data_IF_587882070779
#
_entry.id   IF_587882070779
#
_cell.length_a   1.000
_cell.length_b   1.000
_cell.length_c   1.000
_cell.angle_alpha   90.00
_cell.angle_beta   90.00
_cell.angle_gamma   90.00
#
_symmetry.space_group_name_H-M   'P 1'
#
loop_
_entity.id
_entity.type
_entity.pdbx_description
1 polymer ?
#
# COMPACT_ATOMS: atom_id res chain seq x y z
N UNK A 1 4.35 3.06 11.54
CA UNK A 1 4.83 2.22 10.13
C UNK A 1 4.29 0.78 10.25
N UNK A 2 3.35 -0.15 9.56
CA UNK A 2 3.23 -1.60 8.92
C UNK A 2 4.09 -2.34 8.26
N UNK A 3 4.34 -3.21 8.39
CA UNK A 3 5.14 -3.98 7.63
C UNK A 3 4.28 -5.56 7.39
N UNK A 4 4.24 -6.47 6.22
CA UNK A 4 3.04 -7.24 6.25
C UNK A 4 3.55 -8.40 5.37
N UNK A 5 3.25 -9.62 5.51
CA UNK A 5 3.88 -10.70 4.51
C UNK A 5 2.54 -11.16 4.20
N UNK A 6 2.43 -11.47 2.75
CA UNK A 6 1.31 -11.87 1.94
C UNK A 6 1.64 -13.24 1.14
N UNK A 7 0.81 -14.51 1.91
CA UNK A 7 0.87 -15.66 0.93
C UNK A 7 -0.14 -16.12 0.09
N UNK A 8 0.13 -16.57 -0.85
CA UNK A 8 -0.69 -17.27 -1.77
C UNK A 8 -0.55 -18.73 -1.96
N UNK A 9 -1.56 -19.29 -1.64
CA UNK A 9 -1.70 -21.32 -1.75
C UNK A 9 -0.14 -21.85 -0.97
N UNK A 10 0.20 -20.71 0.20
CA UNK A 10 1.36 -21.33 1.45
C UNK A 10 2.58 -21.11 0.83
N UNK A 11 2.48 -20.47 -0.55
CA UNK A 11 3.59 -19.71 -0.73
C UNK A 11 3.77 -18.09 -0.53
N UNK A 12 5.01 -17.56 -0.45
CA UNK A 12 5.16 -15.92 0.01
C UNK A 12 5.11 -15.71 -1.64
N UNK A 13 4.71 -14.69 -1.57
CA UNK A 13 3.75 -13.35 -2.86
C UNK A 13 4.04 -12.25 -2.71
N UNK A 14 3.86 -11.30 -1.67
CA UNK A 14 3.92 -10.33 -1.62
C UNK A 14 4.47 -9.59 -0.38
N UNK A 15 4.74 -8.34 0.08
CA UNK A 15 5.02 -8.10 1.53
C UNK A 15 4.67 -6.43 0.92
N UNK A 16 3.34 -5.71 1.55
CA UNK A 16 3.59 -4.60 1.92
C UNK A 16 3.97 -3.82 3.10
N UNK A 17 4.49 -2.68 2.82
CA UNK A 17 4.15 -1.38 3.76
C UNK A 17 3.75 -0.20 3.74
N UNK A 18 2.75 -0.10 5.03
CA UNK A 18 1.56 1.11 5.28
C UNK A 18 2.80 1.98 5.91
N UNK A 19 2.69 3.32 5.65
CA UNK A 19 2.82 4.23 6.26
C UNK A 19 1.15 5.60 6.78
N UNK A 20 1.00 5.30 8.11
CA UNK A 20 -0.24 5.78 8.86
C UNK A 20 -0.08 7.52 9.41
N UNK A 21 -0.07 8.20 8.24
CA UNK A 21 0.66 9.79 9.06
C UNK A 21 -0.20 10.42 10.06
N UNK A 22 0.40 11.14 11.49
CA UNK A 22 -0.03 11.41 12.64
C UNK A 22 -0.70 12.41 12.12
N UNK A 23 -2.12 13.36 12.63
CA UNK A 23 -2.46 14.72 11.76
C UNK A 23 -4.05 14.56 11.96
N UNK A 24 -4.96 15.51 12.23
CA UNK A 24 -5.91 15.50 11.87
C UNK A 24 -6.61 16.18 10.39
N UNK A 25 -5.79 16.41 9.52
CA UNK A 25 -6.47 16.83 7.96
C UNK A 25 -5.72 15.57 7.17
N UNK A 26 -7.11 15.23 6.83
CA UNK A 26 -7.36 13.72 5.52
C UNK A 26 -6.04 12.79 5.75
N UNK A 27 -6.94 11.85 6.42
CA UNK A 27 -6.53 10.52 6.83
C UNK A 27 -5.88 9.49 5.40
N UNK A 28 -4.65 10.16 5.11
CA UNK A 28 -4.34 9.31 3.74
C UNK A 28 -3.27 7.90 4.66
N UNK A 29 -3.68 6.86 4.12
CA UNK A 29 -2.57 5.70 3.90
C UNK A 29 -1.44 5.52 2.53
N UNK A 30 -0.35 5.84 3.05
CA UNK A 30 0.63 5.56 1.86
C UNK A 30 1.16 4.24 2.06
N UNK A 31 0.91 3.43 1.00
CA UNK A 31 0.93 1.81 1.00
C UNK A 31 2.12 1.60 -0.11
N UNK A 32 2.99 1.09 0.10
CA UNK A 32 3.73 0.08 -1.06
C UNK A 32 3.65 -1.62 -0.96
N UNK A 33 3.58 -1.99 -1.93
CA UNK A 33 3.38 -3.24 -2.43
C UNK A 33 4.49 -3.72 -3.00
N UNK A 34 5.19 -4.66 -3.00
CA UNK A 34 6.39 -5.51 -3.50
C UNK A 34 5.66 -6.73 -3.63
N UNK A 35 5.81 -7.01 -5.13
CA UNK A 35 5.63 -8.47 -5.86
C UNK A 35 6.92 -9.09 -5.95
N UNK A 36 7.29 -10.49 -6.32
CA UNK A 36 8.09 -11.67 -7.12
C UNK A 36 8.56 -12.45 -6.05
N UNK A 37 9.67 -12.82 -6.30
CA UNK A 37 9.82 -14.16 -5.87
C UNK A 37 10.42 -13.98 -4.26
N UNK A 38 10.50 -14.18 -3.40
CA UNK A 38 10.55 -14.46 -1.67
C UNK A 38 11.63 -15.71 -1.54
N UNK A 39 11.58 -16.79 -1.99
CA UNK A 39 12.51 -17.83 -1.88
C UNK A 39 14.08 -17.48 -1.68
N UNK A 40 15.07 -18.08 -1.00
CA UNK A 40 16.11 -17.97 -0.49
C UNK A 40 16.88 -17.90 -2.10
N UNK A 41 16.48 -18.51 -3.09
CA UNK A 41 17.17 -18.67 -4.57
C UNK A 41 16.64 -17.00 -5.33
N UNK A 42 15.72 -16.51 -4.63
CA UNK A 42 15.28 -15.87 -5.52
C UNK A 42 15.75 -14.22 -6.19
N UNK A 43 15.85 -13.68 -7.18
CA UNK A 43 16.59 -12.17 -7.46
C UNK A 43 16.31 -11.15 -7.26
N UNK A 44 16.25 -10.33 -6.29
CA UNK A 44 15.51 -8.97 -5.43
C UNK A 44 15.57 -8.32 -6.63
N UNK A 45 15.97 -8.64 -8.09
CA UNK A 45 16.12 -7.60 -9.32
C UNK A 45 14.98 -8.37 -10.00
N UNK A 46 14.00 -9.32 -9.81
CA UNK A 46 13.09 -9.48 -10.26
C UNK A 46 11.72 -8.71 -9.30
N UNK A 47 11.45 -8.29 -8.10
CA UNK A 47 10.51 -7.57 -7.90
C UNK A 47 10.30 -6.36 -8.29
N UNK A 48 9.14 -6.09 -8.35
CA UNK A 48 8.59 -4.92 -9.00
C UNK A 48 7.75 -4.37 -7.58
N UNK A 49 8.01 -3.03 -7.35
CA UNK A 49 6.82 -2.12 -6.37
C UNK A 49 5.87 -1.23 -6.58
N UNK A 50 4.53 -1.41 -6.29
CA UNK A 50 3.93 -0.34 -6.48
C UNK A 50 3.76 0.29 -5.55
N UNK A 51 4.01 1.48 -6.11
CA UNK A 51 3.25 3.10 -4.75
C UNK A 51 1.67 3.31 -5.08
N UNK A 52 0.80 2.67 -3.91
CA UNK A 52 -0.65 3.47 -3.76
C UNK A 52 -0.68 4.12 -2.08
N UNK A 53 -1.80 4.94 -3.00
CA UNK A 53 -2.46 5.54 -1.53
C UNK A 53 -3.93 4.91 -1.30
N UNK A 54 -4.40 5.32 0.13
CA UNK A 54 -5.79 4.53 0.24
C UNK A 54 -6.30 5.78 1.36
N UNK A 55 -7.29 5.80 0.90
CA UNK A 55 -7.97 6.94 2.05
C UNK A 55 -9.66 7.28 2.05
N UNK A 56 -10.04 7.29 2.57
CA UNK A 56 -11.71 7.21 3.18
C UNK A 56 -12.47 8.41 3.08
N UNK A 57 -13.01 8.36 2.12
CA UNK A 57 -14.77 9.13 1.96
C UNK A 57 -15.76 8.65 3.17
N UNK A 58 -17.10 9.53 3.14
CA UNK A 58 -18.27 9.08 3.51
C UNK A 58 -18.66 7.65 3.09
N UNK A 59 -18.19 7.32 2.29
CA UNK A 59 -19.39 6.42 1.67
C UNK A 59 -18.08 4.23 1.40
N UNK A 60 -16.81 4.77 0.79
CA UNK A 60 -16.14 3.72 0.74
C UNK A 60 -14.56 4.22 1.14
N UNK A 61 -13.73 3.11 1.05
CA UNK A 61 -12.30 3.34 0.89
C UNK A 61 -11.58 3.10 -0.67
N UNK A 62 -11.09 4.30 -1.11
CA UNK A 62 -10.69 4.52 -2.14
C UNK A 62 -9.24 4.16 -1.97
N UNK A 63 -8.84 3.68 -3.55
CA UNK A 63 -7.30 3.44 -3.67
C UNK A 63 -6.86 4.23 -5.27
N UNK A 64 -5.60 4.60 -5.49
CA UNK A 64 -5.03 5.08 -6.21
C UNK A 64 -3.59 4.71 -6.64
N UNK A 65 -3.17 4.26 -7.48
CA UNK A 65 -1.47 4.24 -8.03
C UNK A 65 -1.12 5.90 -7.61
N UNK A 66 -0.21 5.71 -6.84
CA UNK A 66 0.50 7.43 -7.11
C UNK A 66 2.11 7.06 -7.40
N UNK A 67 3.10 7.93 -7.91
CA UNK A 67 4.15 8.13 -7.89
C UNK A 67 5.16 7.50 -6.61
N UNK A 68 5.88 6.89 -6.89
CA UNK A 68 6.96 6.62 -5.74
C UNK A 68 7.65 7.65 -5.02
N UNK A 69 8.40 8.84 -5.39
CA UNK A 69 8.25 10.00 -4.96
C UNK A 69 7.60 10.67 -3.52
N UNK A 70 8.30 10.18 -2.70
CA UNK A 70 7.84 10.93 -1.59
C UNK A 70 8.22 10.47 0.29
N UNK A 71 7.91 9.03 0.61
CA UNK A 71 8.03 8.74 1.77
C UNK A 71 9.03 7.77 2.09
N UNK A 72 9.23 6.65 1.24
CA UNK A 72 10.11 5.43 0.98
C UNK A 72 11.46 5.63 0.60
N UNK A 73 12.26 5.67 1.34
CA UNK A 73 13.59 5.57 0.34
C UNK A 73 14.07 3.80 -0.24
N UNK A 74 14.85 4.19 -1.10
CA UNK A 74 14.68 2.74 -1.79
C UNK A 74 15.40 1.82 -1.83
N UNK A 75 15.39 1.47 -0.26
CA UNK A 75 16.40 0.28 0.31
C UNK A 75 16.07 -0.92 0.87
N UNK A 76 14.76 -1.42 0.49
CA UNK A 76 14.13 -2.78 1.04
C UNK A 76 13.44 -3.48 -0.05
N UNK A 77 12.98 -3.38 -0.81
CA UNK A 77 11.71 -3.54 -1.77
C UNK A 77 11.78 -3.56 -2.97
N UNK A 78 12.84 -2.63 -3.63
CA UNK A 78 13.68 -2.69 -4.98
C UNK A 78 12.60 -2.78 -6.20
N UNK A 79 12.76 -1.61 -7.14
CA UNK A 79 12.29 -1.28 -8.31
C UNK A 79 10.49 -0.88 -8.28
N UNK A 80 10.51 0.68 -6.70
CA UNK A 80 9.61 0.97 -7.12
C UNK A 80 9.47 1.94 -8.27
N UNK A 81 8.34 1.51 -9.06
CA UNK A 81 7.42 1.97 -10.42
C UNK A 81 7.01 3.30 -9.91
N UNK A 82 7.21 4.34 -11.23
CA UNK A 82 6.44 5.20 -11.49
C UNK A 82 5.16 4.89 -12.20
N UNK A 83 4.04 6.02 -11.20
CA UNK A 83 2.47 5.39 -11.45
C UNK A 83 2.53 5.70 -13.23
N UNK A 84 3.29 6.19 -13.91
CA UNK A 84 3.11 5.73 -15.50
C UNK A 84 3.33 4.31 -16.13
N UNK A 85 4.30 3.63 -15.40
CA UNK A 85 5.31 2.40 -15.52
C UNK A 85 4.09 1.37 -15.10
N UNK A 86 4.02 1.42 -13.69
CA UNK A 86 2.65 1.11 -12.60
C UNK A 86 1.52 0.83 -13.39
N UNK A 87 1.01 1.63 -14.52
CA UNK A 87 -0.77 1.96 -14.53
C UNK A 87 -0.24 0.60 -15.95
N UNK A 88 0.85 0.82 -16.03
CA UNK A 88 0.79 -0.20 -17.76
C UNK A 88 1.53 -1.92 -17.16
N UNK A 89 1.98 -2.36 -15.88
CA UNK A 89 2.49 -3.19 -15.54
C UNK A 89 1.73 -4.08 -15.72
N UNK A 90 1.72 -5.61 -16.42
CA UNK A 90 0.86 -6.71 -16.07
C UNK A 90 0.35 -7.12 -14.85
N UNK A 91 1.06 -6.92 -13.75
CA UNK A 91 0.56 -7.14 -12.38
C UNK A 91 -0.31 -5.70 -12.10
N UNK A 92 -0.73 -4.98 -12.39
CA UNK A 92 -1.47 -3.81 -12.12
C UNK A 92 -2.53 -4.10 -11.16
N UNK A 93 -3.45 -5.21 -11.50
CA UNK A 93 -4.75 -6.25 -11.39
C UNK A 93 -4.18 -6.93 -10.03
N UNK A 94 -3.60 -7.39 -9.91
CA UNK A 94 -2.51 -7.93 -8.56
C UNK A 94 -2.56 -6.91 -7.82
N UNK A 95 -1.86 -5.73 -7.61
CA UNK A 95 -1.75 -4.42 -6.96
C UNK A 95 -3.23 -4.22 -6.67
N UNK A 96 -4.24 -4.45 -7.30
CA UNK A 96 -5.79 -3.35 -6.90
C UNK A 96 -6.30 -5.09 -6.10
N UNK A 97 -6.65 -5.89 -6.23
CA UNK A 97 -6.62 -7.22 -5.41
C UNK A 97 -6.38 -7.36 -4.15
N UNK A 98 -4.99 -6.77 -4.39
CA UNK A 98 -4.31 -7.22 -3.01
C UNK A 98 -4.59 -5.65 -2.20
N UNK A 99 -4.89 -4.82 -2.40
CA UNK A 99 -5.19 -3.36 -1.95
C UNK A 99 -6.74 -3.34 -1.34
N UNK A 100 -7.86 -3.82 -2.34
CA UNK A 100 -9.06 -4.74 -1.96
C UNK A 100 -8.98 -5.18 -0.49
N UNK A 101 -8.08 -6.49 -0.55
CA UNK A 101 -8.10 -7.25 0.50
C UNK A 101 -7.45 -6.59 1.93
N UNK A 102 -6.53 -5.80 1.86
CA UNK A 102 -6.03 -5.02 2.86
C UNK A 102 -7.18 -3.87 3.05
N UNK A 103 -8.01 -3.40 1.99
CA UNK A 103 -8.66 -2.48 2.84
C UNK A 103 -9.94 -2.44 3.67
N UNK A 104 -10.24 -4.24 3.18
CA UNK A 104 -11.04 -5.17 3.95
C UNK A 104 -10.73 -6.00 5.27
N UNK A 105 -9.58 -6.56 5.31
CA UNK A 105 -9.28 -7.29 6.14
C UNK A 105 -7.93 -6.76 6.89
N UNK A 106 -7.26 -5.77 6.59
CA UNK A 106 -5.70 -5.19 7.44
C UNK A 106 -6.49 -4.45 8.78
N UNK A 107 -7.16 -5.17 10.29
CA UNK A 107 -7.58 -4.40 11.04
C UNK A 107 -6.72 -2.80 11.46
N UNK A 108 -5.41 -2.81 11.34
CA UNK A 108 -4.83 -1.83 11.64
C UNK A 108 -5.01 -0.43 10.75
N UNK A 109 -5.46 -0.67 9.39
CA UNK A 109 -5.61 -0.23 8.30
C UNK A 109 -6.93 0.71 8.48
N UNK A 110 -7.68 -0.60 8.60
CA UNK A 110 -9.16 -0.17 8.44
C UNK A 110 -9.46 0.63 9.61
N UNK A 111 -9.15 0.45 10.95
CA UNK A 111 -9.53 1.05 12.26
C UNK A 111 -8.70 2.35 11.77
N UNK A 112 -7.76 2.76 11.10
CA UNK A 112 -6.99 4.17 11.58
C UNK A 112 -7.66 5.18 10.16
N UNK A 113 -8.73 4.46 9.20
CA UNK A 113 -9.22 4.90 8.05
C UNK A 113 -10.68 5.56 8.68
N UNK A 114 -11.26 4.80 9.54
CA UNK A 114 -12.66 4.73 10.56
C UNK A 114 -12.59 5.44 10.98
N UNK A 115 -12.01 6.00 12.19
CA UNK A 115 -12.52 7.04 12.98
C UNK A 115 -12.88 8.00 12.59
N UNK A 116 -13.74 8.97 13.28
CA UNK A 116 -14.05 10.10 12.70
C UNK A 116 -12.89 11.60 12.78
N UNK A 117 -13.05 12.21 11.56
CA UNK A 117 -11.68 13.48 11.35
C UNK A 117 -12.65 14.27 12.89
N UNK A 118 -11.73 14.88 13.86
CA UNK A 118 -11.70 15.53 14.72
C UNK A 118 -11.73 16.91 14.13
N UNK A 119 -13.43 17.37 14.08
CA UNK A 119 -13.33 18.46 13.91
C UNK A 119 -13.36 19.63 15.01
N UNK A 120 -12.41 20.46 15.03
CA UNK A 120 -12.24 21.31 16.24
C UNK A 120 -13.37 22.72 16.06
N UNK A 121 -14.57 22.14 16.35
CA UNK A 121 -15.57 23.31 16.12
C UNK A 121 -15.17 24.67 17.19
N UNK A 122 -14.71 25.73 16.62
CA UNK A 122 -14.27 26.66 16.53
C UNK A 122 -15.89 28.08 17.10
N UNK A 123 -16.03 27.53 18.99
CA UNK A 123 -16.51 28.42 19.56
C UNK A 123 -16.97 29.90 19.12
#
# INVERSE_FOLDING_TARGET
>A
MLTRFVSRQGNAWAIYKAILPGGAHQRRVDIIIAFGDWDEAASPRQRVTFALQMWADETMINVSIVDGELAWKPTSLRRLMQREEALRHPWLQHAYDLSDQIALRDAAIVAYLDKPLISFGTD
#
